data_IF_118835085594
#
_entry.id   IF_118835085594
#
_cell.length_a   1.000
_cell.length_b   1.000
_cell.length_c   1.000
_cell.angle_alpha   90.00
_cell.angle_beta   90.00
_cell.angle_gamma   90.00
#
_symmetry.space_group_name_H-M   'P 1'
#
loop_
_entity.id
_entity.type
_entity.pdbx_description
1 polymer ?
#
# COMPACT_ATOMS: atom_id res chain seq x y z
N UNK A 1 21.00 -58.44 -34.67
CA UNK A 1 19.90 -57.68 -35.06
C UNK A 1 19.80 -56.41 -34.77
N UNK A 2 19.34 -56.58 -36.45
CA UNK A 2 19.97 -54.61 -36.70
C UNK A 2 18.97 -53.50 -36.36
N UNK A 3 19.65 -52.11 -36.48
CA UNK A 3 19.30 -50.91 -36.52
C UNK A 3 17.58 -51.19 -36.86
N UNK A 4 16.89 -51.81 -37.44
CA UNK A 4 15.36 -51.30 -38.05
C UNK A 4 14.99 -51.34 -36.44
N UNK A 5 14.96 -52.03 -34.99
CA UNK A 5 14.23 -52.53 -33.78
C UNK A 5 14.46 -51.16 -32.59
N UNK A 6 15.41 -50.51 -33.12
CA UNK A 6 15.09 -49.06 -32.34
C UNK A 6 14.30 -47.92 -32.69
N UNK A 7 14.00 -48.01 -34.17
CA UNK A 7 13.15 -47.05 -35.12
C UNK A 7 12.10 -47.37 -34.79
N UNK A 8 11.28 -48.85 -34.43
CA UNK A 8 9.98 -48.94 -34.42
C UNK A 8 9.61 -48.84 -32.75
N UNK A 9 10.64 -48.28 -32.09
CA UNK A 9 10.30 -48.00 -30.10
C UNK A 9 9.68 -46.38 -30.18
N UNK A 10 10.42 -45.60 -31.35
CA UNK A 10 10.35 -44.14 -30.83
C UNK A 10 9.06 -44.02 -31.79
N UNK A 11 8.30 -44.51 -32.25
CA UNK A 11 7.15 -44.01 -32.76
C UNK A 11 5.82 -44.54 -32.14
N UNK A 12 5.94 -45.69 -31.02
CA UNK A 12 4.62 -45.57 -30.07
C UNK A 12 4.14 -44.62 -29.14
N UNK A 13 5.29 -44.30 -28.41
CA UNK A 13 5.03 -42.92 -27.70
C UNK A 13 4.52 -41.32 -27.90
N UNK A 14 4.59 -41.18 -29.55
CA UNK A 14 3.72 -39.65 -29.41
C UNK A 14 2.69 -39.56 -28.55
N UNK A 15 2.81 -39.13 -27.43
CA UNK A 15 1.61 -38.71 -26.42
C UNK A 15 2.23 -37.00 -25.92
N UNK A 16 1.78 -36.99 -26.98
CA UNK A 16 1.49 -35.31 -27.60
C UNK A 16 0.71 -34.67 -26.37
N UNK A 17 0.00 -36.02 -25.48
CA UNK A 17 -0.86 -36.22 -24.26
C UNK A 17 -0.39 -35.99 -23.24
N UNK A 18 0.42 -36.53 -23.15
CA UNK A 18 1.34 -36.65 -21.58
C UNK A 18 2.06 -35.31 -21.24
N UNK A 19 2.88 -35.10 -22.64
CA UNK A 19 3.55 -33.87 -23.05
C UNK A 19 2.67 -32.22 -22.38
N UNK A 20 1.45 -32.68 -23.17
CA UNK A 20 0.13 -31.58 -22.93
C UNK A 20 -0.24 -31.70 -21.30
N UNK A 21 0.08 -32.48 -20.52
CA UNK A 21 -0.18 -33.04 -19.28
C UNK A 21 0.70 -32.26 -18.08
N UNK A 22 1.97 -32.63 -18.90
CA UNK A 22 3.18 -31.74 -17.81
C UNK A 22 2.85 -30.46 -18.24
N UNK A 23 2.86 -29.79 -19.24
CA UNK A 23 2.81 -28.47 -19.52
C UNK A 23 1.85 -27.90 -19.30
N UNK A 24 0.48 -28.47 -18.76
CA UNK A 24 -0.94 -27.65 -18.74
C UNK A 24 -1.33 -27.63 -17.32
N UNK A 25 -0.64 -28.48 -16.00
CA UNK A 25 -0.95 -28.80 -14.72
C UNK A 25 -0.42 -27.85 -13.83
N UNK A 26 0.44 -27.03 -13.99
CA UNK A 26 0.99 -25.96 -13.08
C UNK A 26 0.84 -24.53 -13.30
N UNK A 27 -0.17 -24.43 -14.06
CA UNK A 27 -1.28 -23.16 -13.52
C UNK A 27 -1.87 -22.95 -12.20
N UNK A 28 -1.13 -22.72 -11.37
CA UNK A 28 -1.72 -22.25 -10.24
C UNK A 28 -2.48 -21.37 -10.20
N UNK A 29 -3.77 -21.75 -10.36
CA UNK A 29 -4.92 -20.82 -10.11
C UNK A 29 -4.81 -19.86 -9.21
N UNK A 30 -4.36 -19.13 -9.26
CA UNK A 30 -3.95 -18.05 -8.21
C UNK A 30 -5.45 -17.85 -7.59
N UNK A 31 -5.84 -18.50 -6.47
CA UNK A 31 -7.63 -18.91 -6.00
C UNK A 31 -7.65 -17.40 -6.16
N UNK A 32 -8.88 -16.81 -6.69
CA UNK A 32 -9.60 -15.61 -6.23
C UNK A 32 -9.79 -15.58 -4.46
N UNK A 33 -9.25 -15.26 -3.84
CA UNK A 33 -9.23 -15.26 -2.38
C UNK A 33 -9.59 -13.83 -2.05
N UNK A 34 -11.02 -13.19 -1.48
CA UNK A 34 -11.03 -12.56 -0.77
C UNK A 34 -10.14 -11.97 0.21
N UNK A 35 -10.57 -10.72 0.81
CA UNK A 35 -9.61 -10.52 2.15
C UNK A 35 -10.16 -11.23 3.29
N UNK A 36 -11.25 -11.67 3.45
CA UNK A 36 -11.42 -12.52 4.99
C UNK A 36 -11.45 -13.69 4.87
N UNK A 37 -10.68 -14.48 3.46
CA UNK A 37 -10.41 -15.97 3.26
C UNK A 37 -8.81 -16.23 3.55
N UNK A 38 -7.81 -14.89 3.63
CA UNK A 38 -6.67 -14.50 3.79
C UNK A 38 -6.66 -14.67 5.61
N UNK A 39 -5.06 -15.83 5.73
CA UNK A 39 -4.73 -15.77 6.91
C UNK A 39 -4.30 -14.53 7.25
N UNK A 40 -4.16 -14.35 9.30
CA UNK A 40 -4.19 -12.96 9.30
C UNK A 40 -2.96 -12.40 9.08
N UNK A 41 -1.63 -13.29 8.74
CA UNK A 41 -0.36 -12.65 9.19
C UNK A 41 -0.41 -12.27 7.32
N UNK A 42 -1.00 -12.79 6.38
CA UNK A 42 -0.50 -12.34 4.97
C UNK A 42 -1.71 -11.12 4.78
N UNK A 43 -2.99 -10.99 5.39
CA UNK A 43 -3.71 -10.12 5.65
C UNK A 43 -2.96 -8.66 5.84
N UNK A 44 -2.00 -8.51 7.21
CA UNK A 44 -1.93 -7.98 7.91
C UNK A 44 -0.05 -7.20 6.68
N UNK A 45 0.39 -8.03 6.16
CA UNK A 45 1.57 -7.99 4.86
C UNK A 45 1.14 -7.26 3.75
N UNK A 46 -0.06 -7.49 3.42
CA UNK A 46 -0.60 -6.78 2.30
C UNK A 46 -1.37 -5.70 2.71
N UNK A 47 -2.29 -4.84 4.12
CA UNK A 47 -2.28 -3.84 4.77
C UNK A 47 -1.27 -2.87 4.52
N UNK A 48 -0.42 -3.40 5.24
CA UNK A 48 1.43 -3.13 5.54
C UNK A 48 1.52 -2.12 4.24
N UNK A 49 2.01 -3.28 2.89
CA UNK A 49 2.10 -2.98 1.47
C UNK A 49 1.41 -2.01 0.84
N UNK A 50 -0.13 -1.96 1.55
CA UNK A 50 -0.90 -0.67 0.77
C UNK A 50 -0.74 0.42 1.28
N UNK A 51 -0.09 0.61 3.21
CA UNK A 51 0.37 1.66 3.70
C UNK A 51 2.03 2.04 3.10
N UNK A 52 2.81 1.32 2.70
CA UNK A 52 3.90 1.73 2.34
C UNK A 52 3.33 2.14 1.17
N UNK A 53 2.38 1.51 0.37
CA UNK A 53 2.66 2.56 -0.96
C UNK A 53 1.73 3.64 -1.23
N UNK A 54 1.03 3.85 -0.33
CA UNK A 54 0.46 5.36 -0.13
C UNK A 54 1.78 6.23 0.64
N UNK A 55 2.50 5.86 1.39
CA UNK A 55 3.44 7.05 1.49
C UNK A 55 4.49 7.38 0.92
N UNK A 56 4.67 6.20 -0.31
CA UNK A 56 5.54 6.25 -1.26
C UNK A 56 4.55 7.21 -2.46
N UNK A 57 3.76 7.19 -2.48
CA UNK A 57 3.01 8.06 -3.40
C UNK A 57 2.57 9.88 -2.88
N UNK A 58 2.51 9.78 -1.89
CA UNK A 58 2.08 11.27 -0.83
C UNK A 58 3.51 11.82 -1.14
N UNK A 59 4.74 10.58 -1.34
CA UNK A 59 6.24 11.62 -1.30
C UNK A 59 6.57 11.71 -2.67
N UNK A 60 6.64 10.86 -3.68
CA UNK A 60 5.82 11.34 -5.38
C UNK A 60 5.29 12.62 -5.78
N UNK A 61 4.30 13.04 -4.57
CA UNK A 61 3.50 13.86 -4.85
C UNK A 61 3.58 14.96 -3.87
N UNK A 62 4.56 15.46 -3.90
CA UNK A 62 4.87 16.29 -2.88
C UNK A 62 4.14 17.94 -3.00
N UNK A 63 3.49 18.49 -3.91
CA UNK A 63 2.88 19.33 -4.18
C UNK A 63 0.99 19.39 -3.79
N UNK A 64 0.85 18.02 -3.37
CA UNK A 64 -0.15 18.32 -2.48
C UNK A 64 0.01 18.22 -0.96
N UNK A 65 -0.32 19.67 -0.46
CA UNK A 65 -0.13 19.99 0.44
C UNK A 65 -0.83 19.42 1.53
N UNK A 66 -0.46 19.43 2.90
CA UNK A 66 -1.36 18.68 3.94
C UNK A 66 -2.69 19.78 4.14
N UNK A 67 -2.49 20.70 3.62
CA UNK A 67 -4.51 21.61 4.39
C UNK A 67 -4.90 21.64 3.28
N UNK A 68 -4.86 21.01 1.71
CA UNK A 68 -5.65 20.40 0.68
C UNK A 68 -6.32 19.03 1.49
N UNK A 69 -5.66 18.53 1.70
CA UNK A 69 -5.77 17.45 2.39
C UNK A 69 -6.70 17.31 3.43
N UNK A 70 -6.69 18.13 4.50
CA UNK A 70 -7.30 18.54 5.53
C UNK A 70 -8.96 19.02 5.14
N UNK A 71 -8.73 19.77 3.75
CA UNK A 71 -10.26 20.57 3.68
C UNK A 71 -10.96 19.37 2.83
N UNK A 72 -10.59 18.49 1.96
CA UNK A 72 -10.88 17.67 1.41
C UNK A 72 -11.25 16.24 1.61
N UNK A 73 -10.60 15.94 2.55
CA UNK A 73 -10.40 14.43 3.10
C UNK A 73 -10.52 14.18 4.74
N UNK A 74 -10.23 15.76 5.17
CA UNK A 74 -9.81 15.50 6.37
C UNK A 74 -8.94 14.64 7.24
N UNK A 75 -7.73 14.55 6.90
CA UNK A 75 -6.68 14.02 6.95
C UNK A 75 -5.36 14.33 5.68
N UNK A 76 -4.28 14.27 6.58
CA UNK A 76 -2.92 14.93 5.81
C UNK A 76 -2.06 13.61 6.34
N UNK A 77 -0.85 13.82 6.23
CA UNK A 77 0.58 13.19 6.07
C UNK A 77 1.18 12.97 8.03
N UNK A 78 0.75 14.16 8.61
CA UNK A 78 0.75 14.64 10.05
C UNK A 78 -0.85 13.74 10.77
N UNK A 79 -1.71 13.33 10.00
CA UNK A 79 -2.95 12.43 10.03
C UNK A 79 -1.85 11.03 10.51
N UNK A 80 -1.72 10.38 9.42
CA UNK A 80 -0.96 9.47 8.73
C UNK A 80 0.19 9.30 10.51
N UNK A 81 1.48 9.87 10.43
CA UNK A 81 2.09 10.25 11.70
C UNK A 81 1.43 9.92 13.20
N UNK A 82 0.54 10.13 13.47
CA UNK A 82 0.01 10.76 14.96
C UNK A 82 -0.36 8.68 14.65
N UNK A 83 -1.58 8.70 13.72
CA UNK A 83 -1.88 7.00 13.62
C UNK A 83 -0.65 5.93 14.17
N UNK A 84 0.12 6.05 13.33
CA UNK A 84 1.42 5.20 13.75
C UNK A 84 1.78 4.95 15.33
N UNK A 85 2.23 6.71 16.10
CA UNK A 85 2.25 6.82 17.42
C UNK A 85 1.13 6.07 18.15
N UNK A 86 -0.24 6.53 17.95
CA UNK A 86 -1.31 5.60 18.58
C UNK A 86 -1.48 4.03 18.18
N UNK A 87 -1.10 3.34 17.08
CA UNK A 87 -0.79 1.69 16.72
C UNK A 87 0.46 1.30 18.00
N UNK A 88 1.22 2.07 17.90
CA UNK A 88 2.44 1.93 18.84
C UNK A 88 1.91 1.82 20.18
N UNK A 89 1.72 2.83 21.16
CA UNK A 89 0.66 3.03 21.99
C UNK A 89 -0.44 1.96 22.75
N UNK A 90 -1.02 1.15 21.51
CA UNK A 90 -1.57 0.45 21.45
C UNK A 90 -1.29 -1.25 21.96
N UNK A 91 0.34 -1.09 21.19
CA UNK A 91 0.94 -2.05 21.54
C UNK A 91 2.08 -2.37 22.18
N UNK A 92 1.99 -0.93 23.59
CA UNK A 92 2.86 -0.79 24.28
C UNK A 92 4.58 -0.55 23.70
N UNK A 93 4.53 -0.34 22.77
CA UNK A 93 5.87 0.11 21.54
C UNK A 93 6.20 1.39 21.83
N UNK A 94 7.21 2.42 22.71
CA UNK A 94 7.25 4.07 22.74
C UNK A 94 7.77 3.79 21.45
N UNK A 95 7.23 4.75 20.66
CA UNK A 95 7.63 5.52 19.37
C UNK A 95 6.89 6.68 19.33
N UNK A 96 7.87 8.13 19.58
CA UNK A 96 7.84 9.29 19.49
C UNK A 96 7.26 10.34 17.74
N UNK A 97 6.28 11.35 18.04
CA UNK A 97 6.21 11.59 16.91
C UNK A 97 7.17 12.23 15.87
N UNK A 98 7.90 12.71 16.51
CA UNK A 98 8.94 12.96 15.10
C UNK A 98 9.87 11.88 14.43
N UNK A 99 10.02 11.02 15.24
CA UNK A 99 10.73 9.49 14.55
C UNK A 99 9.41 9.16 13.56
N UNK A 100 7.79 9.18 13.91
CA UNK A 100 6.48 8.89 13.01
C UNK A 100 6.64 9.70 11.74
N UNK A 101 7.09 10.93 12.12
CA UNK A 101 6.87 12.37 10.98
C UNK A 101 8.23 11.78 10.04
N UNK A 102 9.44 11.33 10.81
CA UNK A 102 10.55 10.80 9.93
C UNK A 102 10.12 9.67 8.39
N UNK A 103 9.12 8.66 9.38
CA UNK A 103 8.85 7.59 8.69
C UNK A 103 7.60 7.49 7.57
N UNK A 104 6.97 8.87 7.86
CA UNK A 104 6.42 9.58 6.76
C UNK A 104 6.45 10.13 5.41
N UNK A 105 6.96 11.15 5.77
CA UNK A 105 7.91 11.71 5.25
C UNK A 105 8.67 11.15 4.26
N UNK A 106 9.65 10.71 4.74
CA UNK A 106 11.07 9.86 4.34
C UNK A 106 12.25 10.60 4.70
N UNK A 107 11.90 11.48 4.96
CA UNK A 107 13.18 12.88 6.03
C UNK A 107 12.80 13.15 7.18
N UNK A 108 13.83 14.14 7.93
CA UNK A 108 13.04 14.67 9.15
C UNK A 108 12.12 15.91 8.56
N UNK A 109 10.94 15.90 8.97
CA UNK A 109 9.88 16.51 9.02
C UNK A 109 10.61 18.37 8.87
N UNK A 110 11.26 18.75 9.98
CA UNK A 110 11.72 20.38 9.83
C UNK A 110 12.16 20.53 8.37
N UNK A 111 13.25 19.58 7.71
CA UNK A 111 13.66 19.74 6.49
C UNK A 111 12.87 19.57 5.11
N UNK A 112 11.85 18.84 5.30
CA UNK A 112 10.56 18.58 4.33
C UNK A 112 9.31 19.83 4.44
N UNK A 113 9.58 20.36 5.42
CA UNK A 113 8.96 22.03 5.56
C UNK A 113 9.42 22.77 5.47
N UNK A 114 10.78 23.26 5.41
CA UNK A 114 11.36 24.15 5.10
C UNK A 114 11.14 23.77 2.89
N UNK A 115 11.54 22.66 2.37
CA UNK A 115 11.70 22.53 1.03
C UNK A 115 10.32 22.56 0.13
N UNK A 116 9.62 22.18 0.96
CA UNK A 116 8.58 22.03 0.28
C UNK A 116 6.71 22.19 0.52
N UNK A 117 7.01 22.75 1.91
CA UNK A 117 5.50 23.36 2.92
C UNK A 117 5.32 25.31 1.81
N UNK A 118 5.52 25.38 1.29
CA UNK A 118 4.72 27.10 1.19
C UNK A 118 3.95 27.58 2.00
N UNK A 119 3.67 28.89 3.22
CA UNK A 119 2.64 29.23 3.56
C UNK A 119 1.21 29.15 2.92
N UNK A 120 0.22 28.66 3.92
CA UNK A 120 -1.27 28.57 3.38
C UNK A 120 -2.20 29.82 2.98
N UNK A 121 -2.32 29.78 1.66
CA UNK A 121 -3.19 30.68 1.26
C UNK A 121 -4.37 31.16 1.99
N UNK A 122 -4.82 32.41 1.94
CA UNK A 122 -6.42 32.82 3.16
C UNK A 122 -7.04 32.37 2.31
N UNK A 123 -7.22 31.65 1.08
CA UNK A 123 -8.17 31.04 0.42
C UNK A 123 -8.35 29.58 1.29
N UNK A 124 -7.08 29.10 1.25
CA UNK A 124 -7.59 27.48 2.16
C UNK A 124 -7.49 27.85 3.59
N UNK A 125 -7.06 28.67 4.11
CA UNK A 125 -7.44 29.15 5.55
C UNK A 125 -9.16 29.23 5.74
N UNK A 126 -9.14 29.90 4.72
CA UNK A 126 -10.80 30.19 5.38
C UNK A 126 -11.73 28.88 4.81
N UNK A 127 -11.10 27.84 3.87
CA UNK A 127 -11.76 26.83 3.73
C UNK A 127 -11.53 25.60 4.41
N UNK A 128 -10.74 25.57 5.25
CA UNK A 128 -10.10 24.95 6.36
C UNK A 128 -10.99 25.33 7.49
N UNK A 129 -11.54 26.66 7.88
CA UNK A 129 -12.26 26.96 8.60
C UNK A 129 -13.67 26.54 8.37
N UNK A 130 -13.98 26.93 7.65
CA UNK A 130 -15.55 26.32 6.44
C UNK A 130 -15.95 24.70 7.12
N UNK A 131 -14.97 24.16 6.44
CA UNK A 131 -14.93 22.61 6.41
C UNK A 131 -14.94 22.31 8.15
N UNK A 132 -14.17 22.83 8.88
CA UNK A 132 -14.15 22.39 10.55
C UNK A 132 -15.82 22.65 11.26
N UNK A 133 -15.89 23.96 10.81
CA UNK A 133 -17.42 24.59 11.10
C UNK A 133 -18.70 23.60 10.67
N UNK A 134 -18.96 23.12 9.20
CA UNK A 134 -19.43 21.76 9.27
C UNK A 134 -19.37 21.15 9.74
N UNK A 135 -18.39 20.45 10.02
CA UNK A 135 -18.32 19.26 10.91
C UNK A 135 -19.24 18.97 11.86
N UNK A 136 -18.77 20.43 13.10
CA UNK A 136 -18.81 20.66 14.26
C UNK A 136 -20.51 20.64 14.40
N UNK A 137 -21.14 21.09 13.27
CA UNK A 137 -22.43 21.60 13.01
C UNK A 137 -23.29 19.87 13.13
N UNK A 138 -22.54 18.84 12.69
CA UNK A 138 -23.05 17.70 11.78
C UNK A 138 -22.90 16.33 13.04
N UNK A 139 -22.02 16.80 13.99
CA UNK A 139 -21.95 16.38 14.93
C UNK A 139 -22.74 16.55 16.66
N UNK A 140 -23.20 17.80 15.80
CA UNK A 140 -24.39 18.12 16.93
C UNK A 140 -25.67 17.54 16.50
#
# INVERSE_FOLDING_TARGET
MTLSLLWGWMTAYNNAALIRYLFFGLRTRLQELNMEQLDKQTQTELEAAAFRRLLKHLDDNRDVQNIDLMILADFCRNCLSKWLVTAAEERNVELDLESAREHVYGMPYSEWKANHQPPATEEQLKALEARQKAKENTAS
#
